data_IF_200382888822
#
_entry.id   IF_200382888822
#
_cell.length_a   1.000
_cell.length_b   1.000
_cell.length_c   1.000
_cell.angle_alpha   90.00
_cell.angle_beta   90.00
_cell.angle_gamma   90.00
#
_symmetry.space_group_name_H-M   'P 1'
#
loop_
_entity.id
_entity.type
_entity.pdbx_description
1 polymer ?
#
# COMPACT_ATOMS: atom_id res chain seq x y z
N UNK A 1 5.63 7.32 -16.94
CA UNK A 1 6.38 7.83 -15.47
C UNK A 1 6.41 6.64 -14.43
N UNK A 2 7.37 7.06 -13.90
CA UNK A 2 8.04 6.07 -12.99
C UNK A 2 7.91 6.31 -11.71
N UNK A 3 7.63 5.51 -10.79
CA UNK A 3 7.41 5.71 -9.38
C UNK A 3 8.38 6.85 -8.61
N UNK A 4 9.32 7.31 -9.12
CA UNK A 4 10.38 8.15 -8.76
C UNK A 4 9.89 9.16 -8.73
N UNK A 5 8.51 10.07 -9.45
CA UNK A 5 8.01 11.20 -9.00
C UNK A 5 6.63 11.42 -7.59
N UNK A 6 6.96 10.10 -6.99
CA UNK A 6 6.36 10.08 -5.89
C UNK A 6 7.04 10.88 -4.49
N UNK A 7 6.36 11.67 -3.96
CA UNK A 7 7.22 13.01 -2.76
C UNK A 7 7.12 12.19 -1.59
N UNK A 8 8.29 12.37 -0.85
CA UNK A 8 8.97 11.77 0.44
C UNK A 8 7.93 12.00 1.10
N UNK A 9 7.48 10.40 2.05
CA UNK A 9 6.54 10.29 2.91
C UNK A 9 4.79 9.96 2.34
N UNK A 10 4.67 9.82 0.80
CA UNK A 10 3.80 9.35 0.58
C UNK A 10 3.37 7.64 0.55
N UNK A 11 2.27 7.35 0.75
CA UNK A 11 1.77 6.08 0.69
C UNK A 11 1.49 5.27 0.04
N UNK A 12 1.93 4.21 -0.77
CA UNK A 12 1.00 3.39 -1.76
C UNK A 12 0.76 2.53 -0.93
N UNK A 13 -1.00 2.42 -1.86
CA UNK A 13 -2.11 1.46 -1.11
C UNK A 13 -2.79 0.95 -2.43
N UNK A 14 -2.58 -0.46 -2.45
CA UNK A 14 -2.78 -1.52 -3.05
C UNK A 14 -4.30 -1.92 -3.05
N UNK A 15 -5.45 -2.05 -4.25
CA UNK A 15 -6.61 -2.41 -4.02
C UNK A 15 -6.70 -3.72 -4.40
N UNK A 16 -7.80 -4.55 -4.85
CA UNK A 16 -7.90 -5.73 -4.66
C UNK A 16 -9.35 -5.46 -5.85
N UNK A 17 -9.70 -4.74 -7.42
CA UNK A 17 -10.55 -4.37 -8.00
C UNK A 17 -11.71 -6.05 -7.42
N UNK A 18 -12.71 -5.59 -7.18
CA UNK A 18 -14.04 -6.44 -6.87
C UNK A 18 -14.83 -6.79 -8.09
N UNK A 19 -15.39 -8.18 -8.37
CA UNK A 19 -15.88 -8.47 -9.53
C UNK A 19 -16.94 -7.55 -9.39
N UNK A 20 -17.18 -6.56 -10.50
CA UNK A 20 -17.93 -5.04 -11.28
C UNK A 20 -19.21 -6.10 -10.81
N UNK A 21 -19.96 -6.83 -10.55
CA UNK A 21 -21.27 -7.84 -10.25
C UNK A 21 -21.96 -6.50 -9.03
N UNK A 22 -20.89 -6.93 -8.34
CA UNK A 22 -21.86 -6.22 -6.51
C UNK A 22 -21.96 -4.74 -6.66
N UNK A 23 -22.70 -3.98 -7.05
CA UNK A 23 -22.93 -2.06 -6.35
C UNK A 23 -21.89 -1.82 -6.08
N UNK A 24 -21.82 -0.90 -8.00
CA UNK A 24 -21.25 0.88 -7.84
C UNK A 24 -19.98 1.41 -6.89
N UNK A 25 -19.47 0.40 -6.11
CA UNK A 25 -18.61 0.96 -4.60
C UNK A 25 -17.01 0.78 -5.82
N UNK A 26 -16.48 2.02 -6.15
CA UNK A 26 -15.50 2.10 -6.21
C UNK A 26 -14.58 1.95 -4.95
N UNK A 27 -13.84 0.76 -5.03
CA UNK A 27 -13.03 0.16 -3.86
C UNK A 27 -13.65 0.42 -2.50
N UNK A 28 -14.29 1.09 -2.23
CA UNK A 28 -14.94 1.16 -0.48
C UNK A 28 -14.73 2.91 -0.34
N UNK A 29 -14.50 3.69 -1.21
CA UNK A 29 -13.73 4.96 -0.87
C UNK A 29 -14.84 6.11 -1.55
N UNK A 30 -15.49 6.91 -0.84
CA UNK A 30 -15.53 8.31 -1.82
C UNK A 30 -14.64 9.30 -1.91
N UNK A 31 -15.02 9.98 -3.00
CA UNK A 31 -13.61 11.34 -3.20
C UNK A 31 -14.68 12.39 -3.55
N UNK A 32 -14.26 13.54 -2.90
CA UNK A 32 -14.33 14.64 -2.95
C UNK A 32 -13.17 15.88 -3.20
N UNK A 33 -13.49 16.68 -4.70
CA UNK A 33 -12.96 17.49 -5.20
C UNK A 33 -12.86 18.56 -4.59
N UNK A 34 -11.60 19.29 -4.41
CA UNK A 34 -11.42 20.44 -4.07
C UNK A 34 -11.49 21.97 -5.68
N UNK A 35 -11.48 23.11 -5.31
CA UNK A 35 -11.85 24.00 -6.10
C UNK A 35 -10.30 23.60 -6.99
N UNK A 36 -9.40 23.51 -6.72
CA UNK A 36 -8.28 23.23 -7.59
C UNK A 36 -8.50 21.70 -8.62
N UNK A 37 -9.35 21.04 -8.13
CA UNK A 37 -8.99 19.66 -8.68
C UNK A 37 -8.63 18.52 -8.48
N UNK A 38 -7.44 19.12 -7.62
CA UNK A 38 -7.39 18.11 -6.30
C UNK A 38 -8.27 17.02 -5.85
N UNK A 39 -8.20 15.71 -5.59
CA UNK A 39 -8.81 14.41 -4.99
C UNK A 39 -8.66 14.11 -3.87
N UNK A 40 -9.84 14.36 -2.72
CA UNK A 40 -9.59 13.68 -1.58
C UNK A 40 -10.60 12.59 -1.20
N UNK A 41 -9.95 11.71 -0.05
CA UNK A 41 -10.93 10.66 0.40
C UNK A 41 -11.79 11.97 1.52
N UNK A 42 -12.62 11.33 1.03
CA UNK A 42 -13.81 11.98 2.25
C UNK A 42 -14.71 11.06 3.18
N UNK A 43 -15.07 9.52 2.61
CA UNK A 43 -16.05 8.54 3.35
C UNK A 43 -14.86 7.31 2.45
N UNK A 44 -14.70 6.74 3.96
CA UNK A 44 -14.79 5.31 3.69
C UNK A 44 -15.05 4.24 4.71
N UNK A 45 -15.93 3.51 3.38
CA UNK A 45 -16.94 2.56 3.43
C UNK A 45 -16.91 1.34 4.42
N UNK A 46 -17.32 0.96 5.81
CA UNK A 46 -16.90 0.33 6.61
C UNK A 46 -17.40 -1.26 5.93
N UNK A 47 -16.52 -2.24 6.23
CA UNK A 47 -16.24 -3.38 5.78
C UNK A 47 -16.22 -3.67 4.63
N UNK A 48 -15.68 -2.96 4.24
CA UNK A 48 -14.81 -2.86 2.57
C UNK A 48 -12.84 -2.92 2.61
N UNK A 49 -12.37 -3.67 1.54
CA UNK A 49 -11.14 -2.97 1.89
C UNK A 49 -10.43 -1.82 1.74
N UNK A 50 -10.81 -0.88 1.95
CA UNK A 50 -10.77 0.86 2.42
C UNK A 50 -10.53 0.66 4.09
N UNK A 51 -11.82 0.23 4.20
CA UNK A 51 -11.88 0.57 5.84
C UNK A 51 -10.73 -0.61 6.51
N UNK A 52 -10.76 -1.74 6.00
CA UNK A 52 -9.45 -2.53 6.76
C UNK A 52 -7.75 -1.79 6.43
N UNK A 53 -8.08 -0.59 6.19
CA UNK A 53 -7.08 -0.36 5.05
C UNK A 53 -6.40 0.49 6.32
N UNK A 54 -7.49 1.64 6.22
CA UNK A 54 -7.81 2.56 7.46
C UNK A 54 -7.86 1.84 8.71
N UNK A 55 -8.08 1.46 9.23
CA UNK A 55 -7.76 0.30 10.71
C UNK A 55 -6.31 0.01 10.48
N UNK A 56 -5.74 -0.43 9.85
CA UNK A 56 -3.86 -0.68 9.32
C UNK A 56 -3.41 0.58 9.38
N UNK A 57 -3.87 1.78 9.63
CA UNK A 57 -3.37 2.92 9.10
C UNK A 57 -2.15 3.42 8.00
N UNK A 58 -2.88 2.71 6.90
CA UNK A 58 -2.33 3.17 5.83
C UNK A 58 -3.58 3.85 4.70
N UNK A 59 -4.34 3.86 5.39
CA UNK A 59 -5.08 5.11 4.67
C UNK A 59 -6.31 5.77 5.71
N UNK A 60 -6.48 7.25 5.60
CA UNK A 60 -7.48 8.14 6.42
C UNK A 60 -8.25 8.50 5.64
N UNK A 61 -9.63 9.39 6.66
CA UNK A 61 -10.18 10.31 5.59
C UNK A 61 -9.75 11.61 5.76
N UNK A 62 -9.43 12.73 4.84
CA UNK A 62 -9.02 13.96 4.26
C UNK A 62 -7.48 13.29 3.50
N UNK A 63 -6.79 12.58 2.99
CA UNK A 63 -6.37 12.29 2.72
C UNK A 63 -6.06 12.58 0.63
N UNK A 64 -5.00 13.29 0.21
CA UNK A 64 -4.72 13.49 -1.45
C UNK A 64 -4.60 12.43 -2.02
N UNK A 65 -4.76 11.85 -3.04
CA UNK A 65 -4.87 11.21 -3.53
C UNK A 65 -4.01 11.68 -5.08
N UNK A 66 -2.54 11.23 -5.08
CA UNK A 66 -1.36 11.91 -5.34
C UNK A 66 -1.20 11.57 -7.11
N UNK A 67 -1.56 9.99 -6.92
CA UNK A 67 -0.61 9.21 -8.44
C UNK A 67 -1.92 7.85 -8.13
N UNK A 68 -2.17 7.21 -9.08
CA UNK A 68 -3.19 6.27 -9.53
C UNK A 68 -2.41 5.30 -10.78
N UNK A 69 -3.15 4.37 -10.27
CA UNK A 69 -2.12 3.15 -11.33
C UNK A 69 -2.67 3.52 -12.76
N UNK A 70 -1.78 3.15 -14.19
CA UNK A 70 -2.17 3.70 -15.78
C UNK A 70 -3.47 2.39 -16.12
N UNK A 71 -4.09 2.47 -16.46
CA UNK A 71 -5.23 1.53 -17.05
C UNK A 71 -4.59 0.34 -18.25
N UNK A 72 -2.96 -0.05 -18.08
CA UNK A 72 -2.24 -0.92 -18.92
C UNK A 72 -1.18 -0.91 -17.79
N UNK A 73 -0.92 -2.10 -17.61
CA UNK A 73 0.76 -2.11 -17.25
C UNK A 73 1.03 -1.76 -15.46
N UNK A 74 1.73 -1.53 -14.88
CA UNK A 74 2.49 -1.18 -13.27
C UNK A 74 2.99 -0.14 -13.47
N UNK A 75 2.74 1.16 -14.81
CA UNK A 75 3.13 2.60 -14.34
C UNK A 75 1.78 3.23 -13.69
N UNK A 76 2.39 4.17 -12.92
CA UNK A 76 1.75 5.31 -12.29
C UNK A 76 1.47 6.21 -12.89
N UNK A 77 0.57 7.39 -12.57
CA UNK A 77 -0.02 8.15 -13.64
C UNK A 77 -0.32 9.05 -12.26
N UNK A 78 0.23 10.51 -12.66
CA UNK A 78 -0.25 11.63 -11.45
C UNK A 78 -1.56 11.82 -11.44
N UNK A 79 -2.16 11.85 -10.62
CA UNK A 79 -3.87 12.07 -10.66
C UNK A 79 -4.03 13.88 -9.84
N UNK A 80 -2.68 14.35 -9.48
CA UNK A 80 -2.81 16.28 -8.80
C UNK A 80 -3.67 16.86 -10.25
N UNK A 81 -4.92 17.62 -9.83
CA UNK A 81 -5.38 18.07 -10.62
C UNK A 81 -6.18 17.60 -11.79
N UNK A 82 -6.66 16.36 -11.74
CA UNK A 82 -7.24 16.01 -12.98
C UNK A 82 -8.72 16.27 -12.55
N UNK A 83 -9.39 16.02 -11.62
CA UNK A 83 -10.51 16.27 -10.78
C UNK A 83 -11.61 14.62 -10.89
N UNK A 84 -12.15 14.73 -10.23
CA UNK A 84 -12.99 13.40 -8.98
C UNK A 84 -13.27 12.73 -10.48
N UNK A 85 -14.65 13.13 -11.36
CA UNK A 85 -14.49 11.93 -12.34
C UNK A 85 -13.62 11.36 -13.16
N UNK A 86 -12.61 12.19 -13.75
CA UNK A 86 -11.47 11.63 -14.52
C UNK A 86 -10.72 10.62 -14.11
N UNK A 87 -9.92 10.72 -12.60
CA UNK A 87 -10.22 9.68 -11.24
C UNK A 87 -10.66 8.42 -10.86
N UNK A 88 -12.42 8.34 -11.16
CA UNK A 88 -13.19 7.72 -11.07
C UNK A 88 -13.36 6.74 -12.39
N UNK A 89 -13.61 7.63 -13.62
CA UNK A 89 -13.23 7.15 -14.44
C UNK A 89 -12.21 5.79 -14.56
N UNK A 90 -11.28 6.61 -14.59
CA UNK A 90 -9.59 5.40 -14.51
C UNK A 90 -9.73 4.38 -13.54
N UNK A 91 -10.36 4.80 -12.37
CA UNK A 91 -10.67 3.23 -11.93
C UNK A 91 -11.22 2.49 -12.51
N UNK A 92 -12.65 2.43 -12.96
CA UNK A 92 -13.35 1.83 -13.57
C UNK A 92 -12.97 1.46 -14.79
N UNK A 93 -12.43 1.98 -15.77
CA UNK A 93 -11.67 1.62 -16.77
C UNK A 93 -10.45 0.44 -16.96
N UNK A 94 -9.87 0.80 -15.78
CA UNK A 94 -8.58 -0.45 -15.56
C UNK A 94 -8.81 -1.82 -15.48
N UNK A 95 -8.24 -2.33 -16.10
CA UNK A 95 -7.91 -3.55 -16.94
C UNK A 95 -6.56 -4.01 -15.63
N UNK A 96 -6.80 -5.30 -15.03
CA UNK A 96 -6.20 -6.05 -14.11
C UNK A 96 -6.98 -6.32 -12.77
N UNK A 97 -6.27 -7.44 -11.72
CA UNK A 97 -6.89 -7.23 -10.53
C UNK A 97 -7.13 -6.41 -9.66
N UNK A 98 -5.66 -5.48 -9.30
CA UNK A 98 -4.92 -4.79 -8.57
C UNK A 98 -5.10 -3.28 -8.82
N UNK A 99 -5.87 -2.20 -8.25
CA UNK A 99 -5.31 -1.05 -8.27
C UNK A 99 -4.24 0.01 -7.30
N UNK A 100 -3.35 0.71 -8.11
CA UNK A 100 -2.54 1.18 -6.82
C UNK A 100 -2.85 2.57 -6.52
N UNK A 101 -2.67 3.01 -5.73
CA UNK A 101 -2.97 4.44 -5.41
C UNK A 101 -1.69 5.07 -4.87
N UNK A 102 -1.38 5.71 -4.81
CA UNK A 102 -0.57 6.69 -4.03
C UNK A 102 -1.00 8.15 -3.45
N UNK A 103 -0.75 8.16 -2.03
CA UNK A 103 -1.38 8.90 -1.08
C UNK A 103 -0.76 9.80 -0.43
N UNK A 104 -1.31 11.17 -0.03
CA UNK A 104 -0.60 12.11 0.84
C UNK A 104 -1.42 12.35 2.01
N UNK A 105 -1.00 12.42 3.05
CA UNK A 105 -1.50 12.91 4.15
C UNK A 105 -1.89 14.88 3.45
N UNK A 106 -3.31 15.51 4.29
CA UNK A 106 -3.56 16.82 3.66
C UNK A 106 -3.08 17.90 4.84
N UNK A 107 -2.22 17.42 5.68
CA UNK A 107 -2.23 18.27 6.45
C UNK A 107 -0.45 18.19 7.38
N UNK A 108 0.67 18.78 7.18
CA UNK A 108 1.91 19.44 7.64
C UNK A 108 1.92 18.38 8.68
N UNK A 109 1.39 18.21 10.05
CA UNK A 109 1.40 17.66 10.63
C UNK A 109 1.01 16.28 10.85
N UNK A 110 -0.31 16.17 10.23
CA UNK A 110 -0.15 14.22 10.08
C UNK A 110 1.07 14.11 9.00
N UNK A 111 1.09 14.37 8.23
CA UNK A 111 2.64 14.24 7.42
C UNK A 111 3.67 13.99 8.23
N UNK A 112 4.72 14.88 8.88
CA UNK A 112 5.16 14.62 9.82
C UNK A 112 5.33 13.36 11.01
N UNK A 113 3.79 12.99 10.91
CA UNK A 113 3.64 12.40 12.14
C UNK A 113 3.80 10.18 10.95
N UNK A 114 3.10 10.85 9.68
CA UNK A 114 3.06 9.73 8.82
C UNK A 114 4.70 9.39 8.45
N UNK A 115 5.60 10.09 7.97
CA UNK A 115 7.23 10.27 7.73
C UNK A 115 7.63 9.54 9.74
N UNK A 116 7.42 10.02 10.41
CA UNK A 116 8.32 9.38 11.67
C UNK A 116 7.39 7.98 11.79
N UNK A 117 6.54 7.21 11.50
CA UNK A 117 5.43 5.88 11.54
C UNK A 117 6.31 5.41 10.56
N UNK A 118 6.65 5.79 8.88
CA UNK A 118 7.51 4.97 8.14
C UNK A 118 7.95 4.71 8.80
N UNK A 119 9.32 5.42 9.58
CA UNK A 119 10.82 5.57 9.42
C UNK A 119 11.07 4.26 10.10
N UNK A 120 10.06 4.70 11.75
CA UNK A 120 9.53 3.49 12.75
C UNK A 120 9.67 1.73 12.16
N UNK A 121 8.73 1.95 11.60
CA UNK A 121 8.25 0.64 10.84
C UNK A 121 9.16 0.29 9.86
N UNK A 122 10.03 1.24 9.19
CA UNK A 122 11.53 0.86 8.16
C UNK A 122 12.47 0.52 9.24
N UNK A 123 12.33 1.30 10.33
CA UNK A 123 13.66 0.51 11.07
C UNK A 123 13.73 -1.08 11.99
N UNK A 124 11.64 -1.08 11.99
CA UNK A 124 11.75 -2.31 12.91
C UNK A 124 11.66 -3.33 11.69
N UNK A 125 11.51 -3.37 10.35
CA UNK A 125 11.53 -4.46 9.35
C UNK A 125 13.14 -4.74 8.82
N UNK A 126 14.15 -3.91 9.13
CA UNK A 126 15.55 -3.89 9.14
C UNK A 126 15.85 -4.36 10.19
N UNK A 127 15.20 -4.04 11.76
CA UNK A 127 15.91 -5.17 13.01
C UNK A 127 15.40 -6.66 12.18
N UNK A 128 14.24 -6.84 12.25
CA UNK A 128 14.01 -7.90 12.31
C UNK A 128 14.45 -8.81 11.01
N UNK A 129 14.72 -8.41 9.74
CA UNK A 129 15.36 -8.84 8.84
C UNK A 129 16.60 -9.24 9.42
N UNK A 130 17.34 -8.36 10.29
CA UNK A 130 18.93 -8.49 10.51
C UNK A 130 18.71 -9.14 11.21
N UNK A 131 17.88 -9.82 12.26
CA UNK A 131 17.50 -10.74 13.29
C UNK A 131 17.35 -12.49 12.86
N UNK A 132 16.67 -12.37 11.88
CA UNK A 132 16.22 -13.30 10.85
C UNK A 132 17.57 -13.98 10.05
N UNK A 133 18.10 -13.33 9.74
CA UNK A 133 19.49 -13.33 9.15
C UNK A 133 20.77 -14.09 9.94
N UNK A 134 20.45 -13.48 11.11
CA UNK A 134 21.60 -13.98 12.17
C UNK A 134 21.19 -15.48 12.86
N UNK A 135 19.51 -15.62 13.03
CA UNK A 135 18.93 -16.52 13.58
C UNK A 135 19.56 -17.88 12.72
N UNK A 136 19.65 -17.61 10.87
CA UNK A 136 19.85 -18.25 10.09
C UNK A 136 20.92 -18.57 10.45
N UNK A 137 22.07 -18.17 10.03
CA UNK A 137 23.40 -18.68 10.85
C UNK A 137 23.82 -19.28 11.30
N UNK A 138 23.09 -19.27 12.74
CA UNK A 138 22.96 -20.28 14.00
C UNK A 138 22.57 -21.39 14.31
N UNK A 139 21.36 -21.45 13.51
CA UNK A 139 21.10 -22.71 12.73
C UNK A 139 21.49 -23.80 12.06
N UNK A 140 22.22 -22.49 10.97
CA UNK A 140 22.75 -23.31 9.91
C UNK A 140 24.37 -23.59 10.72
N UNK A 141 24.70 -23.36 11.51
CA UNK A 141 26.04 -23.71 12.31
C UNK A 141 25.60 -24.42 13.08
N UNK A 142 24.71 -24.72 13.80
CA UNK A 142 24.28 -25.61 14.68
C UNK A 142 23.92 -26.87 13.87
N UNK A 143 23.46 -26.92 12.70
CA UNK A 143 23.43 -28.12 11.84
C UNK A 143 24.65 -28.63 10.85
N UNK A 144 25.54 -27.70 10.66
CA UNK A 144 27.11 -28.19 11.01
C UNK A 144 27.62 -28.79 11.88
N UNK A 145 27.42 -28.24 12.90
CA UNK A 145 28.28 -28.77 14.38
C UNK A 145 27.65 -30.23 14.79
N UNK A 146 26.60 -30.43 14.31
CA UNK A 146 25.70 -31.85 14.33
C UNK A 146 26.48 -32.68 13.27
N UNK A 147 26.99 -33.93 13.97
CA UNK A 147 27.90 -34.95 13.06
C UNK A 147 26.87 -35.91 12.63
N UNK A 148 26.72 -36.05 11.44
CA UNK A 148 25.88 -36.77 10.65
C UNK A 148 25.54 -38.08 11.11
N UNK A 149 25.18 -38.55 12.07
CA UNK A 149 24.73 -39.51 12.47
C UNK A 149 24.01 -40.32 11.77
N UNK A 150 24.56 -41.38 10.74
CA UNK A 150 24.29 -42.61 10.10
C UNK A 150 23.28 -43.70 11.29
N UNK A 151 22.39 -44.20 10.87
CA UNK A 151 21.38 -45.15 11.32
C UNK A 151 20.58 -44.72 12.29
N UNK A 152 19.33 -44.65 12.00
CA UNK A 152 18.49 -45.89 12.61
C UNK A 152 17.01 -45.82 11.59
N UNK A 153 17.13 -46.07 10.54
CA UNK A 153 16.12 -47.12 9.95
C UNK A 153 16.89 -48.46 10.05
N UNK A 154 16.55 -49.42 10.75
CA UNK A 154 16.20 -50.69 10.56
C UNK A 154 14.95 -50.83 11.95
N UNK A 155 14.47 -51.83 11.49
CA UNK A 155 12.97 -51.80 12.67
C UNK A 155 12.14 -51.24 13.05
#
# INVERSE_FOLDING_TARGET
>A
MSLRSAPAGSRVVAFRKENAATQGLQLGLKFRESFGKAVYIDTIIPGTQAANLEKQGKLQKGDEIVMVSATFGDEMWSARGIGKQRLEKSIAVRQGQTIKFVIEASDDNSKAKQKALAEKLAKEAKMTSRLQAELAKEVDAAKAAKPKGKLFGLF
#
